data_IF_661681500883
#
_entry.id   IF_661681500883
#
_cell.length_a   1.000
_cell.length_b   1.000
_cell.length_c   1.000
_cell.angle_alpha   90.00
_cell.angle_beta   90.00
_cell.angle_gamma   90.00
#
_symmetry.space_group_name_H-M   'P 1'
#
loop_
_entity.id
_entity.type
_entity.pdbx_description
1 polymer ?
#
# COMPACT_ATOMS: atom_id res chain seq x y z
N UNK A 1 -10.70 -17.02 -0.98
CA UNK A 1 -10.06 -16.24 -0.93
C UNK A 1 -10.59 -15.31 -1.99
N UNK A 2 -11.31 -14.44 -1.07
CA UNK A 2 -12.21 -13.44 -1.75
C UNK A 2 -11.57 -12.21 -2.69
N UNK A 3 -11.77 -11.38 -3.80
CA UNK A 3 -11.61 -10.41 -4.18
C UNK A 3 -9.88 -9.28 -3.70
N UNK A 4 -10.51 -9.19 -3.03
CA UNK A 4 -8.96 -8.24 -1.48
C UNK A 4 -8.20 -9.58 -1.66
N UNK A 5 -7.79 -11.05 -1.06
CA UNK A 5 -6.89 -11.25 -1.26
C UNK A 5 -5.74 -11.85 -2.37
N UNK A 6 -7.02 -11.76 -3.41
CA UNK A 6 -6.33 -11.85 -4.59
C UNK A 6 -5.55 -10.86 -5.66
N UNK A 7 -5.85 -9.56 -4.90
CA UNK A 7 -5.53 -7.99 -5.24
C UNK A 7 -4.30 -8.22 -4.21
N UNK A 8 -4.30 -8.07 -2.63
CA UNK A 8 -3.10 -7.75 -1.92
C UNK A 8 -1.48 -9.13 -2.17
N UNK A 9 -2.35 -10.33 -2.86
CA UNK A 9 -0.90 -11.45 -3.15
C UNK A 9 -0.66 -10.97 -4.81
N UNK A 10 -1.45 -10.06 -5.51
CA UNK A 10 -0.67 -9.35 -6.37
C UNK A 10 0.68 -8.54 -6.52
N UNK A 11 1.43 -8.70 -7.35
CA UNK A 11 2.63 -8.11 -7.50
C UNK A 11 2.64 -6.57 -7.71
N UNK A 12 1.40 -6.25 -8.38
CA UNK A 12 0.63 -5.01 -8.68
C UNK A 12 -0.17 -4.20 -7.79
N UNK A 13 -0.12 -4.48 -6.22
CA UNK A 13 -0.29 -4.57 -5.19
C UNK A 13 0.70 -2.89 -4.50
N UNK A 14 1.63 -3.74 -4.65
CA UNK A 14 3.02 -2.95 -4.30
C UNK A 14 3.23 -1.21 -4.98
N UNK A 15 2.53 -1.11 -6.59
CA UNK A 15 2.41 -0.25 -7.22
C UNK A 15 1.45 0.34 -6.73
N UNK A 16 0.69 0.24 -6.54
CA UNK A 16 -0.95 0.94 -6.10
C UNK A 16 -0.90 1.24 -5.05
N UNK A 17 -0.18 0.72 -4.09
CA UNK A 17 -0.04 1.04 -2.14
C UNK A 17 1.12 2.72 -2.70
N UNK A 18 1.85 2.46 -3.18
CA UNK A 18 3.13 3.38 -3.41
C UNK A 18 2.02 4.68 -4.41
N UNK A 19 1.30 4.45 -5.40
CA UNK A 19 0.43 5.30 -5.80
C UNK A 19 -0.74 5.80 -5.20
N UNK A 20 -1.22 5.22 -4.12
CA UNK A 20 -2.12 5.88 -3.45
C UNK A 20 -1.44 6.70 -1.90
N UNK A 21 -0.45 5.90 -1.86
CA UNK A 21 0.19 7.28 -0.82
C UNK A 21 1.23 8.17 -1.21
N UNK A 22 1.93 8.24 -2.68
CA UNK A 22 1.95 9.42 -2.88
C UNK A 22 0.71 10.72 -3.36
N UNK A 23 -0.20 10.14 -3.86
CA UNK A 23 -1.31 11.06 -4.13
C UNK A 23 -2.06 11.57 -2.55
N UNK A 24 -2.06 10.56 -1.47
CA UNK A 24 -2.56 11.11 -0.46
C UNK A 24 -1.42 12.50 0.22
N UNK A 25 -0.41 12.15 0.30
CA UNK A 25 0.31 13.20 0.46
C UNK A 25 0.36 14.54 -0.41
N UNK A 26 -0.53 14.34 -1.34
CA UNK A 26 -1.07 15.85 -2.88
C UNK A 26 -1.95 15.93 -2.40
N UNK A 27 -2.98 15.18 -1.54
CA UNK A 27 -4.51 15.37 -2.38
C UNK A 27 -4.75 14.19 -0.65
N UNK A 28 -5.27 15.06 0.44
CA UNK A 28 -5.10 13.79 1.63
C UNK A 28 -6.77 14.03 1.59
N UNK A 29 -7.35 13.38 0.76
CA UNK A 29 -8.64 12.39 0.31
C UNK A 29 -8.59 11.29 0.29
N UNK A 30 -7.49 10.22 0.00
CA UNK A 30 -7.34 9.06 -0.47
C UNK A 30 -6.67 7.93 0.69
N UNK A 31 -7.73 6.99 1.28
CA UNK A 31 -7.30 6.99 2.42
C UNK A 31 -5.84 5.61 2.55
N UNK A 32 -5.09 5.77 2.46
CA UNK A 32 -3.51 5.30 2.47
C UNK A 32 -3.60 4.33 3.61
N UNK A 33 -3.49 4.64 5.02
CA UNK A 33 -3.74 4.65 6.14
C UNK A 33 -4.72 2.80 5.91
N UNK A 34 -5.54 3.45 5.63
CA UNK A 34 -6.30 1.56 5.35
C UNK A 34 -5.76 0.57 4.36
N UNK A 35 -5.50 0.96 3.84
CA UNK A 35 -4.74 0.52 2.28
C UNK A 35 -3.20 -0.71 2.95
N UNK A 36 -1.99 0.70 3.87
CA UNK A 36 -1.49 0.13 4.34
C UNK A 36 -1.60 -0.99 5.92
N UNK A 37 -2.82 -1.02 6.64
CA UNK A 37 -3.51 -1.57 7.40
C UNK A 37 -3.87 -2.82 6.55
N UNK A 38 -4.75 -2.53 6.23
CA UNK A 38 -5.32 -4.31 5.18
C UNK A 38 -3.58 -5.02 4.75
N UNK A 39 -2.96 -4.50 4.20
CA UNK A 39 -1.90 -4.69 3.85
C UNK A 39 -0.94 -5.69 4.92
N UNK A 40 -0.78 -5.16 5.82
CA UNK A 40 0.07 -5.76 7.23
C UNK A 40 -1.11 -6.72 7.91
N UNK A 41 -2.32 -6.44 8.08
CA UNK A 41 -3.16 -7.99 8.62
C UNK A 41 -2.96 -9.73 7.38
N UNK A 42 -2.86 -8.80 6.04
CA UNK A 42 -2.68 -9.50 5.20
C UNK A 42 -1.34 -10.57 5.04
N UNK A 43 -0.43 -9.99 5.49
CA UNK A 43 1.33 -10.44 5.37
C UNK A 43 1.09 -11.34 6.47
N UNK A 44 0.31 -11.20 7.64
CA UNK A 44 0.37 -12.41 8.19
C UNK A 44 0.36 -13.75 8.02
N UNK A 45 -0.44 -13.81 7.24
CA UNK A 45 -1.03 -15.08 6.44
C UNK A 45 0.20 -15.56 5.04
N UNK A 46 1.49 -14.75 5.32
CA UNK A 46 2.87 -15.16 4.41
C UNK A 46 2.42 -14.05 3.09
N UNK A 47 1.57 -13.24 2.82
CA UNK A 47 1.87 -12.80 1.67
C UNK A 47 0.68 -11.58 1.48
N UNK A 48 0.80 -10.38 1.31
CA UNK A 48 2.07 -9.86 0.24
C UNK A 48 3.17 -10.00 1.51
N UNK A 49 4.60 -9.40 1.01
CA UNK A 49 5.68 -9.51 1.74
C UNK A 49 5.54 -8.20 2.41
N UNK A 50 5.58 -8.21 3.98
CA UNK A 50 5.58 -7.15 4.71
C UNK A 50 6.74 -6.01 4.65
N UNK A 51 7.98 -6.44 3.85
CA UNK A 51 8.69 -5.47 3.65
C UNK A 51 9.24 -4.54 2.44
N UNK A 52 8.20 -4.98 1.59
CA UNK A 52 7.52 -4.11 0.40
C UNK A 52 6.94 -3.39 0.48
N UNK A 53 5.86 -3.59 1.49
CA UNK A 53 4.61 -2.68 1.69
C UNK A 53 5.16 -1.93 2.82
N UNK A 54 6.13 -2.13 3.51
CA UNK A 54 6.48 -0.33 3.96
C UNK A 54 7.60 0.10 3.35
N UNK A 55 8.19 -0.28 2.08
CA UNK A 55 8.93 0.04 1.33
C UNK A 55 8.18 1.29 0.48
N UNK A 56 6.83 0.30 -0.06
CA UNK A 56 6.23 0.88 -1.16
C UNK A 56 5.36 2.22 -0.22
N UNK A 57 4.76 2.16 0.67
CA UNK A 57 4.17 3.40 1.97
C UNK A 57 4.94 4.31 1.73
N UNK A 58 6.09 4.34 2.03
CA UNK A 58 7.33 4.98 2.85
C UNK A 58 8.11 5.76 1.69
N UNK A 59 7.79 5.31 0.49
CA UNK A 59 8.52 5.59 -0.79
C UNK A 59 7.37 6.70 -1.77
N UNK A 60 6.02 6.17 -1.21
CA UNK A 60 5.09 6.61 -1.64
C UNK A 60 4.61 8.50 -0.98
N UNK A 61 4.35 7.84 0.14
CA UNK A 61 4.14 9.55 1.30
C UNK A 61 5.86 10.20 1.06
N UNK A 62 6.46 9.82 0.73
CA UNK A 62 8.09 10.43 0.83
C UNK A 62 8.01 11.32 -0.70
N UNK A 63 7.57 10.59 -1.86
CA UNK A 63 7.41 11.47 -3.20
C UNK A 63 6.31 12.07 -2.83
N UNK A 64 4.87 11.87 -2.91
CA UNK A 64 3.80 13.02 -2.18
C UNK A 64 4.70 14.09 -1.63
N UNK A 65 4.83 13.80 -0.40
CA UNK A 65 5.17 15.22 0.28
C UNK A 65 5.94 16.31 -0.16
N UNK A 66 6.83 15.56 -1.10
CA UNK A 66 7.99 16.25 -1.89
C UNK A 66 7.58 17.42 -3.01
N UNK A 67 6.35 17.05 -3.26
CA UNK A 67 5.28 18.10 -4.63
C UNK A 67 4.53 18.87 -4.15
#
# INVERSE_FOLDING_TARGET
MGAVGTAVSSPWFYLVLFAVAALDGFFPVVPSESLVITAGVYAASGRPELEWVVVAAALGAFTGDHV
#
